data_IF_486367162478
#
_entry.id   IF_486367162478
#
_cell.length_a   1.000
_cell.length_b   1.000
_cell.length_c   1.000
_cell.angle_alpha   90.00
_cell.angle_beta   90.00
_cell.angle_gamma   90.00
#
_symmetry.space_group_name_H-M   'P 1'
#
loop_
_entity.id
_entity.type
_entity.pdbx_description
1 polymer ?
#
# COMPACT_ATOMS: atom_id res chain seq x y z
N UNK A 1 4.54 6.41 -12.96
CA UNK A 1 3.49 7.02 -11.98
C UNK A 1 2.03 6.60 -12.20
N UNK A 2 1.08 5.64 -11.81
CA UNK A 2 0.18 5.31 -12.30
C UNK A 2 -1.02 5.73 -11.65
N UNK A 3 -2.17 6.27 -12.92
CA UNK A 3 -3.48 6.98 -12.42
C UNK A 3 -4.69 5.98 -12.36
N UNK A 4 -5.31 5.86 -11.23
CA UNK A 4 -6.20 4.81 -10.88
C UNK A 4 -7.87 5.45 -10.81
N UNK A 5 -8.49 5.08 -11.66
CA UNK A 5 -10.12 5.74 -10.85
C UNK A 5 -10.98 4.13 -10.19
N UNK A 6 -11.60 4.36 -9.32
CA UNK A 6 -12.60 3.70 -8.74
C UNK A 6 -13.91 3.71 -9.35
N UNK A 7 -15.04 2.25 -9.07
CA UNK A 7 -16.37 2.38 -9.55
C UNK A 7 -17.07 3.61 -8.78
N UNK A 8 -16.34 4.47 -7.56
CA UNK A 8 -17.27 5.70 -7.17
C UNK A 8 -16.77 6.91 -7.41
N UNK A 9 -15.62 7.10 -8.38
CA UNK A 9 -14.93 8.23 -9.05
C UNK A 9 -13.56 8.48 -8.04
N UNK A 10 -13.56 8.06 -7.26
CA UNK A 10 -11.96 8.48 -6.48
C UNK A 10 -10.94 8.36 -7.27
N UNK A 11 -9.90 8.98 -7.53
CA UNK A 11 -8.88 9.26 -8.29
C UNK A 11 -7.29 8.64 -7.53
N UNK A 12 -6.58 8.04 -8.05
CA UNK A 12 -5.90 7.00 -7.28
C UNK A 12 -4.76 7.55 -7.88
N UNK A 13 -3.60 8.23 -7.31
CA UNK A 13 -2.07 8.39 -7.53
C UNK A 13 -1.44 6.84 -7.46
N UNK A 14 -0.56 6.03 -8.12
CA UNK A 14 0.07 4.90 -7.31
C UNK A 14 1.37 4.81 -7.92
N UNK A 15 2.36 4.77 -6.69
CA UNK A 15 3.69 4.28 -7.00
C UNK A 15 3.82 2.22 -7.48
N UNK A 16 4.28 2.37 -8.77
CA UNK A 16 4.63 1.55 -9.11
C UNK A 16 5.54 0.21 -7.78
N UNK A 17 4.86 -0.68 -7.73
CA UNK A 17 5.66 -1.84 -7.20
C UNK A 17 6.43 -2.81 -8.04
N UNK A 18 7.50 -3.35 -8.08
CA UNK A 18 7.94 -4.48 -8.87
C UNK A 18 6.84 -5.88 -8.73
N UNK A 19 6.71 -6.52 -9.68
CA UNK A 19 5.34 -7.30 -9.50
C UNK A 19 6.31 -9.17 -9.55
N UNK A 20 7.21 -8.96 -8.52
CA UNK A 20 8.21 -9.99 -8.29
C UNK A 20 7.57 -11.14 -7.27
N UNK A 21 6.18 -11.29 -6.57
CA UNK A 21 5.65 -11.84 -5.63
C UNK A 21 5.65 -11.11 -4.63
N UNK A 22 6.76 -9.99 -4.12
CA UNK A 22 6.69 -9.53 -2.49
C UNK A 22 6.12 -7.88 -3.24
N UNK A 23 5.01 -7.75 -4.05
CA UNK A 23 4.33 -6.79 -4.26
C UNK A 23 3.72 -5.58 -3.22
N UNK A 24 2.87 -7.13 -2.21
CA UNK A 24 2.31 -6.15 -1.09
C UNK A 24 3.32 -5.85 0.07
N UNK A 25 4.57 -6.93 0.49
CA UNK A 25 5.44 -6.45 1.34
C UNK A 25 6.38 -4.92 0.95
N UNK A 26 6.14 -4.91 -0.29
CA UNK A 26 7.24 -3.63 -1.21
C UNK A 26 6.68 -2.36 -0.80
N UNK A 27 4.88 -2.73 -0.92
CA UNK A 27 3.85 -1.48 -1.03
C UNK A 27 3.57 -0.69 0.51
N UNK A 28 3.56 -2.00 1.37
CA UNK A 28 3.85 -1.47 3.32
C UNK A 28 4.89 -0.84 3.44
N UNK A 29 6.20 -1.12 2.60
CA UNK A 29 7.37 -0.88 2.97
C UNK A 29 7.66 0.97 2.72
N UNK A 30 6.64 1.13 1.05
CA UNK A 30 6.85 2.59 0.60
C UNK A 30 6.35 3.15 1.63
N UNK A 31 4.97 2.97 1.98
CA UNK A 31 4.18 3.46 2.79
C UNK A 31 4.89 3.86 4.16
N UNK A 32 5.12 2.41 5.18
CA UNK A 32 6.39 2.74 6.17
C UNK A 32 7.30 3.82 6.19
N UNK A 33 8.07 3.32 5.61
CA UNK A 33 9.78 4.11 5.61
C UNK A 33 9.97 4.55 4.57
N UNK A 34 9.07 5.10 3.49
CA UNK A 34 9.17 6.34 2.83
C UNK A 34 9.98 5.73 1.61
N UNK A 35 11.20 4.51 1.41
CA UNK A 35 11.99 3.82 0.59
C UNK A 35 10.95 3.45 -0.69
N UNK A 36 11.15 4.13 -1.67
CA UNK A 36 11.05 3.55 -2.74
C UNK A 36 11.61 2.41 -3.45
N UNK A 37 10.86 1.85 -4.65
CA UNK A 37 11.49 0.61 -5.32
C UNK A 37 12.91 0.60 -5.78
N UNK A 38 13.68 2.02 -5.45
CA UNK A 38 14.60 2.12 -6.30
C UNK A 38 15.86 2.21 -5.40
N UNK A 39 15.08 2.34 -4.01
CA UNK A 39 16.48 2.91 -2.77
C UNK A 39 16.77 1.73 -2.95
N UNK A 40 17.96 1.79 -2.71
CA UNK A 40 19.44 0.57 -2.28
C UNK A 40 19.29 -0.35 -1.28
N UNK A 41 18.34 -0.29 0.10
CA UNK A 41 17.71 -0.91 0.57
C UNK A 41 16.28 -1.59 0.77
N UNK A 42 15.35 -1.26 -0.50
CA UNK A 42 14.18 -1.47 -0.24
C UNK A 42 13.46 -3.13 -0.27
N UNK A 43 15.03 -4.13 -1.34
CA UNK A 43 14.70 -5.31 -1.02
C UNK A 43 14.86 -6.00 0.38
N UNK A 44 15.91 -5.54 1.31
CA UNK A 44 16.33 -5.86 2.49
C UNK A 44 15.08 -5.55 2.86
N UNK A 45 14.26 -4.24 3.46
CA UNK A 45 13.02 -3.81 4.40
C UNK A 45 11.82 -4.80 3.77
N UNK A 46 11.39 -5.20 2.93
CA UNK A 46 10.39 -5.61 2.08
C UNK A 46 10.19 -7.03 2.96
N UNK A 47 11.94 -8.25 2.66
CA UNK A 47 12.08 -9.03 3.20
C UNK A 47 12.06 -9.50 4.57
N UNK A 48 12.59 -8.32 5.56
CA UNK A 48 12.68 -7.93 7.01
C UNK A 48 10.91 -8.11 7.22
N UNK A 49 9.97 -7.04 6.70
CA UNK A 49 8.79 -7.13 7.03
C UNK A 49 7.72 -8.47 6.54
N UNK A 50 8.31 -9.20 5.37
CA UNK A 50 7.16 -10.44 5.22
C UNK A 50 7.77 -11.68 6.61
N UNK A 51 9.28 -11.82 6.71
CA UNK A 51 9.96 -12.41 8.21
C UNK A 51 9.14 -12.31 9.23
N UNK A 52 9.13 -10.65 9.65
CA UNK A 52 8.64 -10.37 10.81
C UNK A 52 6.58 -10.22 10.97
N UNK A 53 6.36 -10.73 9.71
CA UNK A 53 5.02 -10.84 10.12
C UNK A 53 4.72 -12.43 9.51
N UNK A 54 5.68 -13.13 9.22
CA UNK A 54 5.41 -14.48 9.26
C UNK A 54 5.92 -15.03 10.87
N UNK A 55 6.56 -14.40 11.33
CA UNK A 55 6.83 -14.67 13.07
C UNK A 55 5.47 -14.24 13.66
N UNK A 56 4.89 -13.11 13.46
CA UNK A 56 3.79 -12.75 14.22
C UNK A 56 2.53 -14.01 14.20
N UNK A 57 2.53 -14.49 12.79
CA UNK A 57 1.28 -15.24 12.63
C UNK A 57 1.68 -16.76 13.14
N UNK A 58 3.08 -17.00 13.30
CA UNK A 58 3.11 -18.90 14.20
C UNK A 58 3.42 -18.06 15.53
N UNK A 59 3.45 -17.28 16.06
CA UNK A 59 3.62 -16.66 17.66
C UNK A 59 2.19 -16.44 18.16
N UNK A 60 1.38 -16.47 17.21
CA UNK A 60 -0.08 -16.13 17.27
C UNK A 60 -1.18 -16.79 16.67
N UNK A 61 -1.22 -18.35 16.50
CA UNK A 61 -1.67 -19.02 15.35
C UNK A 61 -3.01 -19.26 15.38
N UNK A 62 -3.12 -19.44 16.66
CA UNK A 62 -4.94 -18.91 17.40
C UNK A 62 -5.39 -17.58 16.92
N UNK A 63 -4.91 -17.08 16.88
CA UNK A 63 -5.24 -15.50 16.30
C UNK A 63 -6.14 -15.52 15.39
N UNK A 64 -4.87 -16.03 14.26
CA UNK A 64 -4.84 -15.84 12.88
C UNK A 64 -5.87 -16.77 12.16
N UNK A 65 -5.71 -17.81 12.87
CA UNK A 65 -6.23 -19.48 12.32
C UNK A 65 -7.37 -19.37 11.01
N UNK A 66 -8.71 -18.75 11.64
CA UNK A 66 -9.25 -18.21 10.37
C UNK A 66 -8.87 -17.67 9.07
N UNK A 67 -8.00 -16.36 9.34
CA UNK A 67 -7.02 -16.41 7.63
C UNK A 67 -6.28 -17.24 7.46
N UNK A 68 -5.30 -17.63 8.27
CA UNK A 68 -4.72 -18.75 7.76
C UNK A 68 -5.27 -19.94 7.24
N UNK A 69 -5.96 -20.17 7.47
CA UNK A 69 -7.18 -21.68 7.06
C UNK A 69 -7.59 -21.30 5.87
N UNK A 70 -8.30 -20.30 5.44
CA UNK A 70 -8.63 -19.60 4.28
C UNK A 70 -7.30 -19.48 2.93
N UNK A 71 -6.48 -18.86 3.34
CA UNK A 71 -5.15 -18.68 2.35
C UNK A 71 -4.74 -20.16 2.24
N UNK A 72 -4.79 -21.03 3.17
CA UNK A 72 -3.71 -22.27 3.13
C UNK A 72 -4.53 -23.44 2.23
N UNK A 73 -5.97 -23.48 2.36
CA UNK A 73 -7.09 -23.98 1.29
C UNK A 73 -6.79 -23.29 -0.01
N UNK A 74 -6.56 -22.46 0.22
CA UNK A 74 -6.74 -21.63 -1.40
C UNK A 74 -5.11 -21.98 -1.99
N UNK A 75 -4.18 -22.10 -1.21
CA UNK A 75 -2.86 -22.61 -2.02
C UNK A 75 -2.09 -24.03 -2.11
N UNK A 76 -3.35 -24.65 -1.35
CA UNK A 76 -3.08 -26.21 -1.35
C UNK A 76 -4.27 -26.60 -1.50
N UNK A 77 -4.61 -27.25 -2.86
CA UNK A 77 -5.86 -27.90 -3.32
C UNK A 77 -5.97 -29.42 -2.62
N UNK A 78 -4.72 -30.23 -2.06
CA UNK A 78 -4.99 -31.56 -1.52
C UNK A 78 -5.31 -31.64 -0.88
N UNK A 79 -5.45 -33.22 0.07
CA UNK A 79 -6.83 -33.46 0.83
C UNK A 79 -5.88 -33.81 2.25
N UNK A 80 -5.03 -32.88 2.59
CA UNK A 80 -4.12 -32.97 4.01
C UNK A 80 -5.44 -32.05 5.04
N UNK A 81 -5.12 -32.54 6.74
CA UNK A 81 -5.72 -31.52 7.28
C UNK A 81 -4.93 -30.63 7.01
N UNK A 82 -6.09 -29.54 7.70
CA UNK A 82 -5.98 -27.91 7.59
C UNK A 82 -4.69 -27.62 8.45
N UNK A 83 -4.41 -28.07 9.53
CA UNK A 83 -3.27 -27.79 9.99
C UNK A 83 -1.95 -28.08 9.64
N UNK A 84 -1.96 -28.99 8.63
CA UNK A 84 -0.65 -29.23 7.69
C UNK A 84 -0.84 -28.26 6.65
N UNK A 85 -1.65 -27.68 5.96
CA UNK A 85 -1.93 -27.09 5.39
C UNK A 85 -1.26 -25.20 5.65
N UNK A 86 -2.04 -25.08 6.66
CA UNK A 86 -1.27 -23.85 7.20
C UNK A 86 0.17 -23.34 7.81
N UNK A 87 0.82 -24.52 8.38
CA UNK A 87 2.30 -24.87 8.52
C UNK A 87 2.74 -25.03 7.20
N UNK A 88 2.31 -25.53 5.71
CA UNK A 88 3.44 -25.65 4.94
C UNK A 88 3.49 -24.13 4.16
N UNK A 89 1.26 -23.66 4.25
CA UNK A 89 1.57 -22.00 4.00
C UNK A 89 2.45 -21.22 4.69
N UNK A 90 2.46 -21.07 6.02
CA UNK A 90 3.78 -20.47 6.55
C UNK A 90 5.13 -20.31 5.80
N UNK A 91 5.71 -21.85 5.75
CA UNK A 91 6.62 -22.02 5.39
C UNK A 91 7.05 -21.75 3.64
N UNK A 92 5.81 -21.48 2.80
CA UNK A 92 5.68 -21.38 1.44
C UNK A 92 6.17 -19.52 1.99
N UNK A 93 5.32 -18.50 2.72
CA UNK A 93 5.18 -17.19 2.89
C UNK A 93 6.53 -16.66 3.09
N UNK A 94 7.20 -17.49 4.02
CA UNK A 94 8.76 -17.13 4.32
C UNK A 94 9.41 -16.98 2.76
N UNK A 95 9.45 -17.57 1.48
CA UNK A 95 10.42 -17.84 0.62
C UNK A 95 10.26 -16.65 -0.18
N UNK A 96 10.95 -16.30 -0.64
CA UNK A 96 11.01 -14.62 -1.63
C UNK A 96 10.09 -15.15 -2.86
N UNK A 97 9.40 -14.21 -3.47
CA UNK A 97 8.16 -13.93 -4.02
C UNK A 97 7.02 -15.17 -4.04
N UNK A 98 6.88 -15.51 -3.17
CA UNK A 98 5.39 -16.21 -2.51
C UNK A 98 4.47 -14.82 -1.90
N UNK A 99 3.21 -14.70 -2.48
CA UNK A 99 2.40 -14.24 -2.31
C UNK A 99 1.49 -14.21 -0.68
N UNK A 100 1.59 -12.71 -0.45
CA UNK A 100 1.02 -12.70 0.83
C UNK A 100 -0.37 -11.82 0.51
N UNK A 101 -1.14 -12.25 1.89
CA UNK A 101 -2.81 -11.86 1.39
C UNK A 101 -3.32 -11.06 2.67
N UNK A 102 -4.71 -11.34 2.82
CA UNK A 102 -5.12 -10.91 3.92
C UNK A 102 -4.38 -11.03 5.55
N UNK A 103 -4.28 -12.59 5.58
CA UNK A 103 -3.68 -12.42 6.89
C UNK A 103 -2.14 -11.74 7.30
N UNK A 104 -1.08 -11.96 6.03
CA UNK A 104 -0.13 -10.64 5.69
C UNK A 104 -0.64 -9.13 6.52
N UNK A 105 -1.17 -8.89 5.93
CA UNK A 105 -1.84 -7.26 6.56
C UNK A 105 -2.54 -7.33 7.67
N UNK A 106 -2.90 -8.57 8.22
CA UNK A 106 -3.90 -8.41 9.48
C UNK A 106 -2.45 -8.59 11.06
N UNK A 107 -1.08 -9.52 10.41
CA UNK A 107 -0.20 -9.79 11.01
C UNK A 107 0.45 -8.41 11.24
N UNK A 108 0.94 -7.33 9.86
CA UNK A 108 1.63 -6.15 9.38
C UNK A 108 1.08 -4.63 10.61
N UNK A 109 -0.52 -5.07 10.54
CA UNK A 109 -0.97 -3.99 11.10
C UNK A 109 -1.16 -3.72 12.85
N UNK A 110 -1.44 -5.06 13.11
CA UNK A 110 -0.97 -5.81 14.62
C UNK A 110 0.43 -5.41 14.44
N UNK A 111 1.32 -5.75 14.03
CA UNK A 111 2.63 -5.80 14.70
C UNK A 111 3.53 -3.98 14.75
N UNK A 112 3.01 -3.12 13.73
CA UNK A 112 2.63 -2.24 13.62
C UNK A 112 2.45 -0.58 14.46
N UNK A 113 1.24 -1.91 14.61
CA UNK A 113 0.18 -0.87 15.36
C UNK A 113 -0.37 0.37 14.66
N UNK A 114 -0.84 -0.12 13.30
CA UNK A 114 -1.41 0.93 11.85
C UNK A 114 -1.91 0.27 11.21
N UNK A 115 -3.47 1.32 11.03
CA UNK A 115 -4.34 0.60 10.32
C UNK A 115 -4.21 0.16 8.76
N UNK A 116 -4.52 0.02 8.01
CA UNK A 116 -4.27 -0.50 6.39
C UNK A 116 -5.24 -0.12 5.92
N UNK A 117 -5.56 0.63 4.79
CA UNK A 117 -6.69 0.30 3.99
C UNK A 117 -5.93 0.13 2.38
N UNK A 118 -6.56 -1.30 1.99
CA UNK A 118 -6.15 -1.85 0.80
C UNK A 118 -7.72 -1.33 -0.23
N UNK A 119 -7.32 -0.28 -1.07
CA UNK A 119 -8.05 0.38 -2.04
C UNK A 119 -8.31 -0.82 -2.94
N UNK A 120 -9.32 -1.04 -4.02
CA UNK A 120 -9.91 -1.58 -5.13
C UNK A 120 -10.60 -1.15 -5.77
N UNK A 121 -10.75 -1.48 -7.44
CA UNK A 121 -11.51 -1.11 -8.31
C UNK A 121 -12.95 -1.20 -7.59
N UNK A 122 -13.26 -1.60 -7.03
CA UNK A 122 -14.95 -2.01 -6.43
C UNK A 122 -15.24 -1.76 -4.70
N UNK A 123 -14.11 -1.47 -3.99
CA UNK A 123 -14.42 -0.96 -2.42
C UNK A 123 -12.88 -0.68 -1.52
N UNK A 124 -13.14 -1.12 -0.92
CA UNK A 124 -11.85 -0.86 -0.03
C UNK A 124 -11.96 -1.87 0.90
N UNK A 125 -11.23 -2.83 1.50
CA UNK A 125 -11.06 -3.25 3.02
C UNK A 125 -9.88 -2.29 3.62
N UNK A 126 -10.59 -2.40 5.31
CA UNK A 126 -9.58 -2.25 6.41
C UNK A 126 -9.43 -2.93 7.27
N UNK A 127 -7.99 -2.71 7.41
CA UNK A 127 -7.44 -3.65 8.61
C UNK A 127 -7.09 -2.48 9.70
N UNK A 128 -7.64 -2.86 11.27
CA UNK A 128 -7.44 -2.20 12.21
C UNK A 128 -6.40 -2.82 13.47
N UNK A 129 -5.86 -2.64 14.37
CA UNK A 129 -5.08 -3.40 15.29
C UNK A 129 -6.26 -3.51 16.28
N UNK A 130 -6.42 -4.76 16.85
CA UNK A 130 -7.33 -5.32 17.69
C UNK A 130 -6.77 -4.88 19.25
N UNK A 131 -6.51 -3.89 19.61
CA UNK A 131 -5.55 -3.78 21.15
C UNK A 131 -5.47 -2.32 21.55
N UNK A 132 -7.10 -1.51 20.53
CA UNK A 132 -6.49 -0.07 21.24
C UNK A 132 -8.17 0.30 21.18
N UNK A 133 -8.73 0.22 22.18
CA UNK A 133 -9.99 1.17 22.14
C UNK A 133 -9.15 2.57 22.58
N UNK A 134 -9.64 3.54 21.52
CA UNK A 134 -9.11 5.14 21.92
C UNK A 134 -7.89 5.71 21.01
N UNK A 135 -6.97 4.91 20.42
CA UNK A 135 -5.75 5.45 20.02
C UNK A 135 -6.50 5.59 18.14
N UNK A 136 -5.97 6.91 17.74
CA UNK A 136 -5.77 7.38 16.49
C UNK A 136 -4.54 6.81 16.19
N UNK A 137 -4.79 5.92 15.20
CA UNK A 137 -3.53 5.14 14.22
C UNK A 137 -3.23 5.65 12.91
N UNK A 138 -2.21 5.75 12.42
CA UNK A 138 -1.42 6.22 11.06
C UNK A 138 -2.04 4.95 10.03
N UNK A 139 -2.62 5.75 9.07
CA UNK A 139 -3.92 5.07 8.00
C UNK A 139 -2.03 4.61 6.79
N UNK A 140 -1.99 3.61 6.41
CA UNK A 140 -1.09 2.96 5.37
C UNK A 140 -2.25 3.02 4.25
N UNK A 141 -1.77 3.34 3.16
CA UNK A 141 -3.05 3.65 1.73
C UNK A 141 -2.42 2.44 0.48
N UNK A 142 -3.20 1.06 0.56
CA UNK A 142 -2.37 0.60 -0.40
C UNK A 142 -3.23 0.37 -1.47
N UNK A 143 -3.42 -0.09 -3.21
CA UNK A 143 -3.93 -0.34 -4.07
C UNK A 143 -3.82 -1.68 -4.53
N UNK A 144 -4.89 -2.53 -4.59
CA UNK A 144 -4.95 -3.86 -4.85
C UNK A 144 -5.45 -4.08 -6.07
N UNK A 145 -4.67 -4.30 -7.36
CA UNK A 145 -5.50 -4.78 -8.86
C UNK A 145 -5.68 -6.02 -8.82
N UNK A 146 -6.56 -6.06 -9.63
CA UNK A 146 -7.35 -7.31 -9.50
C UNK A 146 -8.11 -7.28 -10.47
N UNK A 147 -7.66 -7.30 -11.87
CA UNK A 147 -8.22 -6.66 -13.10
C UNK A 147 -8.98 -8.35 -13.97
N UNK A 148 -10.36 -8.55 -14.13
CA UNK A 148 -10.95 -9.59 -14.64
C UNK A 148 -10.19 -9.36 -15.74
N UNK A 149 -9.77 -10.58 -16.42
CA UNK A 149 -8.94 -10.91 -18.07
C UNK A 149 -7.65 -10.73 -18.45
N UNK A 150 -6.69 -10.98 -16.91
CA UNK A 150 -5.44 -10.83 -16.79
C UNK A 150 -5.00 -11.95 -16.18
N UNK A 151 -4.26 -12.57 -16.89
CA UNK A 151 -4.46 -14.41 -15.95
C UNK A 151 -3.25 -13.88 -14.96
N UNK A 152 -2.09 -13.05 -15.77
CA UNK A 152 -1.58 -12.86 -14.09
C UNK A 152 -1.96 -11.23 -13.84
N UNK A 153 -1.37 -10.88 -12.23
CA UNK A 153 -1.47 -9.95 -11.73
C UNK A 153 -2.49 -9.38 -11.27
N UNK A 154 -3.12 -10.21 -10.08
CA UNK A 154 -3.17 -9.50 -8.84
C UNK A 154 -2.26 -9.22 -7.91
N UNK A 155 -2.37 -7.70 -7.88
CA UNK A 155 -1.10 -6.77 -7.65
C UNK A 155 -1.32 -5.84 -6.69
N UNK A 156 -0.31 -5.34 -5.78
CA UNK A 156 -0.63 -4.49 -4.42
C UNK A 156 0.11 -3.28 -4.87
N UNK A 157 0.02 -1.79 -5.10
CA UNK A 157 0.80 -0.74 -5.37
C UNK A 157 0.89 0.07 -4.13
N UNK A 158 1.55 0.52 -3.98
CA UNK A 158 1.53 2.13 -2.67
C UNK A 158 0.49 3.53 -3.76
N UNK A 159 -0.50 3.69 -2.65
CA UNK A 159 -1.26 4.91 -2.83
C UNK A 159 -0.17 6.12 -2.18
N UNK A 160 -0.19 6.87 -3.19
CA UNK A 160 0.46 8.29 -3.15
C UNK A 160 -0.23 9.65 -3.03
N UNK A 161 -1.05 9.49 -3.33
CA UNK A 161 -2.67 10.41 -3.35
C UNK A 161 -3.86 9.89 -3.58
N UNK A 162 -5.20 10.05 -2.92
CA UNK A 162 -6.41 9.73 -3.12
C UNK A 162 -7.07 11.22 -3.56
N UNK A 163 -7.74 11.42 -4.25
CA UNK A 163 -8.74 12.37 -5.19
C UNK A 163 -9.94 11.90 -4.68
N UNK A 164 -11.04 12.05 -3.26
CA UNK A 164 -12.30 11.28 -3.47
C UNK A 164 -13.21 12.36 -4.13
N UNK A 165 -14.27 11.89 -4.97
CA UNK A 165 -15.36 12.98 -5.58
C UNK A 165 -16.44 13.12 -4.90
N UNK A 166 -16.70 12.47 -3.86
CA UNK A 166 -18.46 12.61 -3.11
C UNK A 166 -18.04 13.07 -1.98
N UNK A 167 -17.00 13.06 -0.92
CA UNK A 167 -16.74 13.44 0.09
C UNK A 167 -15.57 14.51 0.48
N UNK A 168 -15.88 15.03 1.27
CA UNK A 168 -14.70 16.37 1.63
C UNK A 168 -12.89 15.34 1.60
N UNK A 169 -11.58 15.82 0.88
CA UNK A 169 -10.55 15.59 0.96
C UNK A 169 -10.12 15.08 2.17
N UNK A 170 -10.16 13.23 2.35
CA UNK A 170 -9.61 12.97 3.24
C UNK A 170 -8.07 13.17 3.78
N UNK A 171 -7.37 13.45 4.62
CA UNK A 171 -5.98 14.22 4.98
C UNK A 171 -5.27 12.88 5.48
N UNK A 172 -4.00 12.46 4.93
CA UNK A 172 -3.09 11.90 6.10
C UNK A 172 -2.00 13.12 6.54
N UNK A 173 -2.49 12.43 7.81
CA UNK A 173 -2.02 13.58 9.22
C UNK A 173 -0.03 13.22 8.89
N UNK A 174 0.68 13.05 7.86
CA UNK A 174 1.82 13.35 8.39
C UNK A 174 2.72 14.13 6.93
N UNK A 175 1.73 14.57 5.92
CA UNK A 175 1.69 15.55 4.96
C UNK A 175 1.62 17.38 5.32
N UNK A 176 2.31 18.02 5.09
CA UNK A 176 2.34 19.35 5.35
C UNK A 176 1.32 19.58 4.53
N UNK A 177 0.89 20.39 4.92
CA UNK A 177 -0.37 21.29 3.46
C UNK A 177 0.12 22.62 3.41
N UNK A 178 -0.33 23.23 2.05
CA UNK A 178 0.23 24.42 1.54
C UNK A 178 -1.54 24.28 0.66
N UNK A 179 -2.16 25.60 0.98
CA UNK A 179 -3.39 26.06 0.86
C UNK A 179 -2.06 26.89 -0.88
N UNK A 180 -3.19 25.86 -2.34
CA UNK A 180 -2.84 27.04 -3.59
C UNK A 180 -4.62 27.05 -4.02
N UNK A 181 -4.43 29.10 -4.15
CA UNK A 181 -5.68 29.26 -4.59
C UNK A 181 -5.43 29.49 -6.15
N UNK A 182 -6.29 29.00 -7.06
CA UNK A 182 -6.81 29.20 -8.64
C UNK A 182 -8.27 29.83 -8.84
N UNK A 183 -8.01 31.28 -9.53
CA UNK A 183 -9.11 31.45 -10.17
C UNK A 183 -10.60 31.08 -9.69
N UNK A 184 -11.12 31.27 -8.70
CA UNK A 184 -12.18 31.61 -7.81
C UNK A 184 -12.90 30.15 -7.92
N UNK A 185 -12.14 29.45 -7.60
CA UNK A 185 -12.59 27.58 -6.84
C UNK A 185 -11.50 27.43 -5.80
N UNK A 186 -11.58 26.78 -4.85
CA UNK A 186 -10.66 26.31 -3.72
C UNK A 186 -10.16 25.39 -4.26
N UNK A 187 -9.36 24.55 -4.79
CA UNK A 187 -8.40 23.79 -5.08
C UNK A 187 -7.69 23.09 -3.66
N UNK A 188 -8.01 22.39 -3.17
CA UNK A 188 -6.74 21.85 -2.38
C UNK A 188 -5.87 20.54 -3.33
N UNK A 189 -4.46 21.48 -3.16
CA UNK A 189 -3.60 20.43 -3.97
C UNK A 189 -2.32 19.96 -2.57
N UNK A 190 -2.39 18.90 -2.37
CA UNK A 190 -1.41 18.03 -1.12
C UNK A 190 -0.36 17.77 -2.31
N UNK A 191 0.89 18.13 -1.53
CA UNK A 191 2.18 17.78 -2.01
C UNK A 191 3.17 17.20 -0.72
N UNK A 192 3.51 16.23 -1.07
CA UNK A 192 4.72 15.61 -0.32
C UNK A 192 6.12 15.97 -0.46
N UNK A 193 6.26 16.63 -0.04
CA UNK A 193 8.24 17.09 0.08
C UNK A 193 9.05 15.60 -0.12
N UNK A 194 9.04 15.12 -1.08
CA UNK A 194 10.33 13.78 -1.06
C UNK A 194 11.54 14.65 -1.69
N UNK A 195 12.40 14.93 -0.58
CA UNK A 195 13.80 15.33 -0.74
C UNK A 195 14.24 16.51 -0.83
N UNK A 196 15.75 16.84 0.00
CA UNK A 196 15.71 18.57 0.15
C UNK A 196 15.52 19.05 -1.39
N UNK A 197 15.53 18.34 -2.20
CA UNK A 197 14.59 19.84 -3.92
C UNK A 197 13.57 20.25 -3.46
N UNK A 198 13.94 21.41 -2.95
CA UNK A 198 12.30 22.43 -2.95
C UNK A 198 11.40 22.47 -4.31
N UNK A 199 11.84 21.85 -5.38
CA UNK A 199 11.22 21.55 -6.62
C UNK A 199 10.29 20.86 -6.90
N UNK A 200 10.79 19.89 -6.26
CA UNK A 200 10.11 17.70 -6.76
C UNK A 200 8.68 18.30 -6.12
N UNK A 201 8.48 18.90 -5.70
CA UNK A 201 6.84 18.99 -4.70
C UNK A 201 6.32 20.24 -5.76
N UNK A 202 7.04 21.15 -6.34
CA UNK A 202 6.31 22.56 -7.44
C UNK A 202 5.68 21.40 -8.51
N UNK A 203 7.42 20.10 -9.06
CA UNK A 203 6.90 19.78 -10.42
C UNK A 203 6.06 18.44 -10.27
N UNK A 204 5.72 17.65 -8.56
CA UNK A 204 4.41 16.89 -8.95
C UNK A 204 3.03 17.04 -9.20
N UNK A 205 3.31 18.79 -8.25
CA UNK A 205 1.76 19.78 -8.17
C UNK A 205 1.02 19.83 -9.41
N UNK A 206 2.49 20.47 -10.74
CA UNK A 206 2.54 21.30 -11.95
C UNK A 206 1.97 20.33 -12.59
N UNK A 207 2.80 19.10 -12.74
CA UNK A 207 2.24 17.68 -13.60
C UNK A 207 1.44 17.66 -13.25
N UNK A 208 0.60 17.62 -11.89
CA UNK A 208 -1.00 16.93 -11.64
C UNK A 208 -1.86 18.33 -11.95
N UNK A 209 -1.75 19.51 -12.08
CA UNK A 209 -2.77 20.39 -12.68
C UNK A 209 -2.89 20.40 -13.97
N UNK A 210 -1.26 20.85 -14.87
CA UNK A 210 -1.32 20.93 -15.96
C UNK A 210 -1.65 19.85 -16.71
N UNK A 211 -1.24 18.45 -16.67
CA UNK A 211 -0.91 17.13 -17.22
C UNK A 211 0.17 17.48 -18.39
N UNK A 212 1.05 18.67 -18.32
CA UNK A 212 2.38 18.82 -18.56
C UNK A 212 3.85 18.23 -18.16
N UNK A 213 5.04 17.72 -18.56
CA UNK A 213 5.87 17.59 -17.93
C UNK A 213 6.75 18.51 -17.99
N UNK A 214 7.29 19.11 -17.17
CA UNK A 214 7.88 20.75 -16.93
C UNK A 214 9.22 19.69 -17.90
N UNK A 215 9.87 20.65 -18.98
CA UNK A 215 10.60 20.50 -19.78
C UNK A 215 11.74 21.18 -18.73
N UNK A 216 12.49 20.23 -18.50
CA UNK A 216 13.95 20.46 -17.92
C UNK A 216 14.29 21.98 -17.89
N UNK A 217 14.08 22.44 -16.68
CA UNK A 217 14.25 24.25 -15.90
C UNK A 217 15.72 24.41 -16.63
N UNK A 218 16.02 24.31 -17.93
CA UNK A 218 17.58 25.20 -18.49
C UNK A 218 17.35 26.57 -17.86
N UNK A 219 18.63 26.41 -17.08
CA UNK A 219 19.33 28.07 -16.75
C UNK A 219 18.48 29.00 -16.08
N UNK A 220 18.53 28.94 -13.99
CA UNK A 220 18.67 30.00 -13.73
C UNK A 220 19.59 29.75 -13.19
N UNK A 221 20.76 30.20 -13.23
CA UNK A 221 21.98 31.20 -12.30
C UNK A 221 21.64 32.19 -12.36
#
# INVERSE_FOLDING_TARGET
MDVLQNVYGDIFWLLPIPGDGNCLFGSVIHQLCCASPNHQHFGAYRSQLRDAAVSELRNRIDFYVDYLAVSAEEAFEDPSPVANKIERFLVALESDGFWGGEESLAAICNLHQVAITVHQINGTIEFTPTVSENQSWRVLDIFYRNLPGFVEKTHYDSVVAVRRLRQETCFNPHAHSTEVFLRSEAIFVYAVEFTDHQESLFISVYHQLTNTHPTSCSSFY
#
